data_IF_061938244371
#
_entry.id   IF_061938244371
#
_cell.length_a   1.000
_cell.length_b   1.000
_cell.length_c   1.000
_cell.angle_alpha   90.00
_cell.angle_beta   90.00
_cell.angle_gamma   90.00
#
_symmetry.space_group_name_H-M   'P 1'
#
loop_
_entity.id
_entity.type
_entity.pdbx_description
1 polymer ?
#
# COMPACT_ATOMS: atom_id res chain seq x y z
N UNK A 1 -18.21 -6.96 10.52
CA UNK A 1 -16.88 -6.87 10.49
C UNK A 1 -16.14 -7.99 10.38
N UNK A 2 -16.05 -9.18 10.26
CA UNK A 2 -15.67 -10.53 10.22
C UNK A 2 -15.61 -10.72 8.66
N UNK A 3 -16.97 -10.46 8.42
CA UNK A 3 -17.05 -11.02 7.38
C UNK A 3 -16.86 -9.96 5.92
N UNK A 4 -16.47 -8.71 6.15
CA UNK A 4 -16.09 -7.89 5.56
C UNK A 4 -14.19 -8.16 5.25
N UNK A 5 -13.68 -7.99 6.49
CA UNK A 5 -12.22 -8.29 6.34
C UNK A 5 -11.94 -9.82 5.55
N UNK A 6 -12.46 -10.37 5.83
CA UNK A 6 -12.77 -12.00 4.83
C UNK A 6 -12.68 -11.81 3.48
N UNK A 7 -13.46 -10.77 3.29
CA UNK A 7 -13.34 -11.03 1.65
C UNK A 7 -12.58 -9.94 1.41
N UNK A 8 -12.01 -8.54 2.02
CA UNK A 8 -10.70 -8.43 1.79
C UNK A 8 -9.71 -8.61 1.30
N UNK A 9 -9.56 -9.48 2.59
CA UNK A 9 -8.59 -10.41 2.30
C UNK A 9 -8.72 -11.24 1.17
N UNK A 10 -9.31 -11.85 1.09
CA UNK A 10 -9.44 -13.11 -0.66
C UNK A 10 -9.81 -11.97 -1.69
N UNK A 11 -9.92 -10.92 -2.11
CA UNK A 11 -9.72 -9.77 -2.48
C UNK A 11 -8.22 -9.59 -2.66
N UNK A 12 -7.57 -8.92 -1.72
CA UNK A 12 -5.93 -8.66 -1.92
C UNK A 12 -5.04 -9.78 -2.19
N UNK A 13 -5.46 -10.99 -1.87
CA UNK A 13 -4.36 -12.32 -1.69
C UNK A 13 -4.61 -12.50 -3.26
N UNK A 14 -6.24 -13.02 -3.63
CA UNK A 14 -6.29 -13.00 -5.37
C UNK A 14 -5.74 -12.13 -6.47
N UNK A 15 -5.88 -10.84 -5.70
CA UNK A 15 -5.14 -9.32 -6.56
C UNK A 15 -3.64 -9.76 -6.61
N UNK A 16 -3.17 -9.75 -5.75
CA UNK A 16 -1.43 -9.77 -5.24
C UNK A 16 -1.29 -10.97 -6.27
N UNK A 17 -1.93 -12.02 -6.30
CA UNK A 17 -1.47 -13.36 -7.20
C UNK A 17 -1.09 -13.12 -8.81
N UNK A 18 -2.37 -12.41 -9.08
CA UNK A 18 -2.16 -11.99 -10.42
C UNK A 18 -1.60 -10.54 -10.77
N UNK A 19 -1.09 -10.13 -9.95
CA UNK A 19 -0.32 -9.19 -10.30
C UNK A 19 1.46 -9.84 -10.67
N UNK A 20 1.84 -10.70 -9.37
CA UNK A 20 3.23 -11.79 -9.14
C UNK A 20 2.97 -12.46 -11.02
N UNK A 21 2.06 -13.09 -11.12
CA UNK A 21 1.31 -14.26 -12.23
C UNK A 21 1.44 -13.73 -13.62
N UNK A 22 0.87 -12.55 -13.78
CA UNK A 22 0.87 -11.76 -15.22
C UNK A 22 1.73 -10.65 -14.98
N UNK A 23 1.72 -9.96 -14.10
CA UNK A 23 2.37 -8.73 -14.43
C UNK A 23 1.06 -7.41 -14.20
N UNK A 24 0.37 -7.70 -13.70
CA UNK A 24 -0.67 -6.82 -13.86
C UNK A 24 -0.50 -5.48 -13.05
N UNK A 25 -1.07 -4.31 -13.30
CA UNK A 25 -0.59 -3.42 -12.47
C UNK A 25 -1.79 -3.50 -11.09
N UNK A 26 -1.83 -2.84 -10.01
CA UNK A 26 -2.90 -3.29 -9.21
C UNK A 26 -4.33 -2.93 -9.50
N UNK A 27 -4.12 -1.48 -10.07
CA UNK A 27 -6.19 -1.13 -10.62
C UNK A 27 -6.63 -2.48 -11.58
N UNK A 28 -5.85 -2.67 -12.01
CA UNK A 28 -6.79 -4.27 -13.39
C UNK A 28 -6.38 -5.10 -12.77
N UNK A 29 -5.67 -5.12 -11.76
CA UNK A 29 -6.06 -6.43 -11.08
C UNK A 29 -6.92 -6.68 -10.11
N UNK A 30 -7.09 -5.81 -9.17
CA UNK A 30 -8.05 -5.41 -8.05
C UNK A 30 -9.50 -5.45 -8.63
N UNK A 31 -9.43 -4.67 -10.20
CA UNK A 31 -10.64 -4.99 -10.39
C UNK A 31 -11.39 -5.76 -11.41
N UNK A 32 -10.57 -6.65 -11.91
CA UNK A 32 -10.94 -8.18 -12.38
C UNK A 32 -11.16 -8.63 -11.26
N UNK A 33 -10.44 -9.01 -10.12
CA UNK A 33 -10.86 -9.73 -9.45
C UNK A 33 -11.94 -9.43 -8.68
N UNK A 34 -12.51 -8.28 -8.51
CA UNK A 34 -13.51 -7.86 -7.87
C UNK A 34 -14.83 -8.20 -8.72
N UNK A 35 -14.55 -8.03 -10.08
CA UNK A 35 -15.56 -8.88 -10.78
C UNK A 35 -15.74 -10.21 -11.03
N UNK A 36 -14.98 -10.81 -11.04
CA UNK A 36 -14.41 -12.22 -10.51
C UNK A 36 -15.38 -12.80 -9.05
N UNK A 37 -14.96 -12.23 -8.07
CA UNK A 37 -15.41 -12.53 -7.17
C UNK A 37 -16.54 -12.10 -6.49
N UNK A 38 -17.34 -11.39 -7.54
CA UNK A 38 -18.75 -10.30 -7.64
C UNK A 38 -18.84 -9.34 -6.33
N UNK A 39 -17.44 -8.70 -5.72
CA UNK A 39 -17.50 -8.07 -5.02
C UNK A 39 -18.00 -6.69 -5.13
N UNK A 40 -18.62 -6.10 -4.48
CA UNK A 40 -18.89 -4.52 -5.00
C UNK A 40 -19.29 -3.63 -3.72
N UNK A 41 -19.04 -4.00 -2.62
CA UNK A 41 -18.93 -3.08 -1.27
C UNK A 41 -17.58 -2.51 -1.36
N UNK A 42 -18.19 -1.36 -0.99
CA UNK A 42 -17.09 0.61 -1.53
C UNK A 42 -16.10 -0.09 -0.22
N UNK A 43 -16.92 -0.22 0.95
CA UNK A 43 -15.47 -0.56 2.14
C UNK A 43 -14.99 -2.01 2.05
N UNK A 44 -14.84 -3.27 1.75
CA UNK A 44 -14.47 -4.32 1.16
C UNK A 44 -13.36 -3.76 -0.54
N UNK A 45 -13.77 -3.09 -0.79
CA UNK A 45 -12.55 -2.39 -2.01
C UNK A 45 -11.86 -1.32 -1.99
N UNK A 46 -12.06 -0.56 -0.57
CA UNK A 46 -11.14 0.32 -0.44
C UNK A 46 -9.95 -0.33 0.57
N UNK A 47 -10.75 -1.35 1.47
CA UNK A 47 -9.49 -2.21 2.30
C UNK A 47 -8.61 -2.76 1.57
N UNK A 48 -9.08 -3.41 0.78
CA UNK A 48 -8.11 -4.30 -0.25
C UNK A 48 -7.63 -4.02 -1.09
N UNK A 49 -7.76 -2.74 -1.41
CA UNK A 49 -7.12 -1.74 -2.17
C UNK A 49 -6.15 -1.05 -0.76
N UNK A 50 -6.01 -0.26 -0.16
CA UNK A 50 -4.66 -0.31 1.08
C UNK A 50 -3.90 -1.54 0.81
N UNK A 51 -4.38 -2.90 1.28
CA UNK A 51 -3.80 -4.00 1.44
C UNK A 51 -3.49 -4.56 0.26
N UNK A 52 -3.58 -4.33 -1.03
CA UNK A 52 -2.84 -4.24 -2.16
C UNK A 52 -1.41 -3.53 -2.34
N UNK A 53 -2.10 -2.46 -2.21
CA UNK A 53 -0.99 -1.11 -2.48
C UNK A 53 -0.08 -1.28 -1.16
N UNK A 54 -0.16 -1.36 0.03
CA UNK A 54 0.98 -1.46 0.89
C UNK A 54 1.86 -2.35 0.91
N UNK A 55 1.38 -3.50 0.70
CA UNK A 55 2.10 -4.72 0.45
C UNK A 55 3.20 -4.68 -0.28
N UNK A 56 2.66 -4.20 -1.70
CA UNK A 56 2.88 -4.28 -2.87
C UNK A 56 4.52 -3.16 -2.83
N UNK A 57 4.17 -1.98 -2.14
CA UNK A 57 5.14 -1.09 -1.86
C UNK A 57 6.08 -1.34 -0.97
N UNK A 58 6.05 -2.29 -0.04
CA UNK A 58 6.88 -2.77 0.96
C UNK A 58 7.40 -4.03 0.61
N UNK A 59 7.31 -4.64 -0.25
CA UNK A 59 7.37 -5.84 -0.56
C UNK A 59 8.88 -6.22 -0.34
N UNK A 60 9.90 -5.27 -0.68
CA UNK A 60 11.12 -5.88 -0.76
C UNK A 60 11.68 -6.40 1.10
N UNK A 61 11.18 -5.42 1.77
CA UNK A 61 11.20 -5.64 3.07
C UNK A 61 10.44 -6.99 3.46
N UNK A 62 8.88 -6.74 3.10
CA UNK A 62 8.37 -8.05 3.99
C UNK A 62 9.37 -9.56 3.04
N UNK A 63 9.17 -9.75 2.09
CA UNK A 63 10.07 -10.66 1.55
C UNK A 63 11.75 -11.03 2.25
N UNK A 64 12.54 -10.06 2.78
CA UNK A 64 13.41 -9.34 3.69
C UNK A 64 12.78 -10.22 5.28
N UNK A 65 11.79 -10.16 6.01
CA UNK A 65 11.62 -10.39 7.14
C UNK A 65 10.98 -11.86 6.67
N UNK A 66 10.34 -12.20 5.78
CA UNK A 66 9.90 -13.68 5.54
C UNK A 66 11.07 -14.63 5.65
N UNK A 67 12.11 -14.31 4.25
CA UNK A 67 13.00 -14.92 4.18
C UNK A 67 13.97 -15.56 5.29
N UNK A 68 14.04 -14.47 6.54
CA UNK A 68 14.65 -14.79 7.39
C UNK A 68 14.05 -15.92 8.19
N UNK A 69 12.81 -15.63 8.57
CA UNK A 69 11.90 -16.05 8.90
C UNK A 69 12.29 -17.83 8.72
N UNK A 70 12.06 -17.95 7.36
CA UNK A 70 11.69 -18.85 6.93
C UNK A 70 13.08 -19.71 6.37
N UNK A 71 14.26 -19.53 6.77
CA UNK A 71 15.56 -20.25 6.73
C UNK A 71 14.89 -21.75 7.20
N UNK A 72 15.59 -22.64 6.25
CA UNK A 72 16.98 -22.20 5.30
C UNK A 72 15.88 -22.69 4.04
N UNK A 73 14.45 -22.35 3.84
CA UNK A 73 13.52 -22.44 2.82
C UNK A 73 13.77 -20.76 2.32
N UNK A 74 12.92 -20.18 1.08
CA UNK A 74 12.89 -18.54 0.91
C UNK A 74 10.97 -18.74 0.74
N UNK A 75 11.17 -17.38 0.36
CA UNK A 75 9.49 -17.27 0.17
C UNK A 75 8.98 -17.92 -1.22
N UNK A 76 9.82 -17.88 -1.90
CA UNK A 76 9.37 -18.16 -3.08
C UNK A 76 9.10 -19.95 -3.66
N UNK A 77 9.73 -20.95 -2.66
CA UNK A 77 9.23 -22.14 -2.91
C UNK A 77 7.52 -22.44 -2.26
N UNK A 78 7.19 -21.44 -2.02
CA UNK A 78 5.81 -21.72 -1.47
C UNK A 78 5.00 -21.32 -2.94
N UNK A 79 3.55 -21.86 -2.89
CA UNK A 79 1.82 -21.38 -3.88
C UNK A 79 2.25 -20.27 -3.42
N UNK A 80 1.46 -19.30 -4.58
CA UNK A 80 1.24 -18.33 -4.78
C UNK A 80 0.60 -17.77 -3.80
N UNK A 81 -0.75 -18.17 -3.49
CA UNK A 81 -1.56 -18.00 -2.48
C UNK A 81 -1.39 -17.53 -0.98
N UNK A 82 -0.58 -18.56 -0.89
CA UNK A 82 0.34 -18.70 0.59
C UNK A 82 1.62 -17.60 0.42
N UNK A 83 1.97 -17.19 -0.61
CA UNK A 83 3.09 -16.45 -0.45
C UNK A 83 2.60 -14.26 -0.13
N UNK A 84 1.43 -14.54 -1.34
CA UNK A 84 0.51 -13.33 -0.77
C UNK A 84 0.14 -13.16 0.41
N UNK A 85 -0.63 -14.12 1.34
CA UNK A 85 -0.98 -14.23 2.32
C UNK A 85 0.20 -14.15 3.48
N UNK A 86 1.40 -14.92 3.30
CA UNK A 86 2.51 -14.54 4.14
C UNK A 86 3.00 -12.80 4.24
N UNK A 87 3.22 -12.06 2.99
CA UNK A 87 3.22 -11.03 2.84
C UNK A 87 1.85 -9.93 3.30
N UNK A 88 1.04 -10.76 3.06
CA UNK A 88 0.20 -9.38 3.92
C UNK A 88 -0.25 -9.69 5.25
N UNK A 89 0.16 -11.21 5.83
CA UNK A 89 -0.04 -10.89 7.36
C UNK A 89 0.96 -10.34 8.00
N UNK A 90 2.58 -10.08 7.16
CA UNK A 90 4.02 -9.93 7.88
C UNK A 90 4.05 -8.09 7.59
N UNK A 91 2.37 -7.65 6.60
CA UNK A 91 2.26 -6.00 6.25
C UNK A 91 1.54 -5.83 7.91
N UNK A 92 0.37 -6.76 8.04
CA UNK A 92 -0.57 -6.14 9.24
C UNK A 92 0.24 -6.38 11.16
N UNK A 93 0.95 -7.48 10.92
CA UNK A 93 1.87 -7.46 11.73
C UNK A 93 2.75 -6.15 12.05
N UNK A 94 3.44 -6.01 11.21
CA UNK A 94 4.92 -5.23 11.36
C UNK A 94 4.40 -3.82 11.14
N UNK A 95 3.14 -3.20 10.02
CA UNK A 95 2.60 -1.49 9.48
C UNK A 95 1.86 -1.05 10.27
N UNK A 96 0.70 -2.29 10.66
CA UNK A 96 -0.62 -2.12 10.99
C UNK A 96 -0.49 -2.44 12.35
N UNK A 97 0.36 -3.00 13.16
CA UNK A 97 0.78 -3.31 14.59
C UNK A 97 -0.63 -3.62 15.06
N UNK A 98 -0.67 -4.88 14.24
CA UNK A 98 -2.00 -6.18 14.75
C UNK A 98 -2.02 -6.55 15.96
N UNK A 99 -2.83 -6.57 16.61
CA UNK A 99 -2.46 -6.94 17.89
C UNK A 99 -2.81 -8.51 18.03
N UNK A 100 -2.90 -9.14 19.39
CA UNK A 100 -2.26 -10.46 19.28
C UNK A 100 -3.94 -11.81 19.08
N UNK A 101 -4.67 -10.91 19.15
CA UNK A 101 -5.92 -11.53 18.85
C UNK A 101 -6.45 -11.57 17.57
N UNK A 102 -6.14 -9.99 16.96
CA UNK A 102 -6.11 -10.10 15.14
C UNK A 102 -5.46 -10.86 14.70
N UNK A 103 -4.30 -11.27 14.66
CA UNK A 103 -3.38 -12.17 14.34
C UNK A 103 -3.46 -13.32 14.17
N UNK A 104 -4.47 -14.03 15.65
CA UNK A 104 -5.24 -14.99 15.39
C UNK A 104 -6.27 -15.24 14.52
N UNK A 105 -7.39 -14.03 14.08
CA UNK A 105 -8.45 -14.12 13.25
C UNK A 105 -7.70 -14.50 11.73
N UNK A 106 -6.15 -13.41 11.65
CA UNK A 106 -5.79 -13.70 10.08
C UNK A 106 -5.66 -15.06 9.80
N UNK A 107 -4.92 -15.45 10.51
CA UNK A 107 -4.72 -17.37 10.93
C UNK A 107 -6.01 -17.65 10.25
N UNK A 108 -6.62 -17.94 11.02
CA UNK A 108 -8.65 -18.15 10.85
C UNK A 108 -9.01 -17.56 9.28
N UNK A 109 -8.82 -16.47 8.73
CA UNK A 109 -9.02 -16.18 7.55
C UNK A 109 -8.05 -16.68 6.42
N UNK A 110 -7.00 -17.08 6.65
CA UNK A 110 -6.02 -17.43 5.65
C UNK A 110 -6.25 -18.66 5.92
N UNK A 111 -6.82 -19.95 6.58
CA UNK A 111 -7.15 -21.53 6.62
C UNK A 111 -8.47 -21.43 5.65
N UNK A 112 -9.56 -20.18 5.79
CA UNK A 112 -10.63 -20.30 5.39
C UNK A 112 -10.72 -19.85 3.57
N UNK A 113 -9.11 -19.21 3.48
CA UNK A 113 -9.25 -18.68 1.89
C UNK A 113 -8.38 -19.93 1.15
N UNK A 114 -7.48 -20.16 1.80
CA UNK A 114 -6.49 -21.26 1.07
C UNK A 114 -6.89 -22.73 1.43
N UNK A 115 -7.35 -23.02 2.43
CA UNK A 115 -7.54 -24.39 2.69
C UNK A 115 -6.52 -24.87 3.77
N UNK A 116 -6.63 -25.61 4.55
CA UNK A 116 -5.69 -25.90 6.23
C UNK A 116 -4.78 -26.70 5.05
N UNK A 117 -5.06 -27.47 4.06
CA UNK A 117 -3.61 -28.18 3.52
C UNK A 117 -2.25 -27.18 3.38
N UNK A 118 -2.73 -26.07 2.59
CA UNK A 118 -2.00 -25.18 2.05
C UNK A 118 -1.55 -24.33 3.30
N UNK A 119 -2.11 -23.98 4.46
CA UNK A 119 -1.96 -23.33 5.18
C UNK A 119 -0.79 -23.76 6.19
N UNK A 120 -1.29 -25.07 6.21
CA UNK A 120 -0.66 -26.03 7.95
C UNK A 120 1.65 -25.94 7.78
N UNK A 121 1.38 -25.81 5.98
CA UNK A 121 2.75 -25.66 6.24
C UNK A 121 3.87 -24.76 6.27
N UNK A 122 3.11 -23.65 6.54
CA UNK A 122 3.68 -22.60 7.11
C UNK A 122 2.74 -21.86 8.50
N UNK A 123 2.07 -22.79 8.96
CA UNK A 123 1.33 -22.15 10.63
C UNK A 123 2.87 -22.33 11.74
N UNK A 124 3.44 -22.99 11.51
CA UNK A 124 4.68 -22.63 12.63
C UNK A 124 5.13 -21.30 12.38
N UNK A 125 5.56 -20.96 11.52
CA UNK A 125 6.31 -20.00 11.39
C UNK A 125 5.43 -18.15 11.50
N UNK A 126 4.26 -18.56 11.64
CA UNK A 126 3.29 -17.27 11.44
C UNK A 126 3.99 -16.62 12.97
N UNK A 127 3.55 -17.35 14.43
CA UNK A 127 4.20 -16.43 15.48
C UNK A 127 5.78 -16.32 15.50
N UNK A 128 6.38 -17.14 14.89
CA UNK A 128 7.65 -16.23 14.44
C UNK A 128 7.57 -15.01 13.61
N UNK A 129 7.00 -14.71 12.51
CA UNK A 129 7.25 -14.05 11.98
C UNK A 129 6.61 -12.72 12.53
N UNK A 130 4.78 -13.06 13.60
CA UNK A 130 4.69 -12.07 14.69
C UNK A 130 5.55 -11.41 15.65
N UNK A 131 6.35 -12.16 15.99
CA UNK A 131 8.07 -12.05 17.28
C UNK A 131 9.35 -11.37 16.76
N UNK A 132 9.22 -10.57 15.27
CA UNK A 132 10.23 -10.56 14.68
C UNK A 132 10.54 -9.28 14.74
N UNK A 133 11.74 -8.83 15.43
CA UNK A 133 12.45 -7.58 16.22
C UNK A 133 12.65 -6.69 14.76
N UNK A 134 11.95 -5.90 13.61
CA UNK A 134 12.76 -5.57 12.56
C UNK A 134 13.78 -4.52 13.09
N UNK A 135 13.94 -3.76 14.07
CA UNK A 135 15.18 -2.93 14.40
C UNK A 135 15.95 -3.63 14.65
N UNK A 136 16.40 -5.07 15.46
CA UNK A 136 17.62 -5.88 15.55
C UNK A 136 18.02 -6.66 14.21
N UNK A 137 16.99 -6.71 13.30
CA UNK A 137 17.42 -7.24 11.91
C UNK A 137 17.77 -6.65 10.87
N UNK A 138 17.71 -5.37 10.61
CA UNK A 138 17.95 -4.22 10.35
C UNK A 138 19.46 -3.60 10.50
N UNK A 139 19.73 -3.88 12.05
CA UNK A 139 21.01 -3.12 12.70
C UNK A 139 22.21 -3.60 11.82
N UNK A 140 22.62 -4.81 11.82
CA UNK A 140 23.15 -5.24 11.61
C UNK A 140 23.92 -5.66 9.62
N UNK A 141 23.00 -4.49 9.11
CA UNK A 141 22.74 -4.78 6.99
C UNK A 141 23.98 -3.75 6.84
N UNK A 142 24.11 -4.01 5.84
CA UNK A 142 25.38 -2.88 4.93
C UNK A 142 24.05 -1.93 4.58
N UNK A 143 24.74 -0.70 4.41
CA UNK A 143 24.18 0.65 4.31
C UNK A 143 23.36 0.85 3.60
N UNK A 144 23.42 0.45 2.35
CA UNK A 144 23.11 0.76 0.84
C UNK A 144 21.44 -0.79 1.30
N UNK A 145 21.83 -1.74 1.76
CA UNK A 145 20.67 -2.92 1.65
C UNK A 145 19.79 -2.26 2.81
N UNK A 146 20.35 -1.74 4.33
CA UNK A 146 19.71 -1.00 5.10
C UNK A 146 18.65 0.05 4.29
N UNK A 147 19.08 1.35 3.83
CA UNK A 147 18.52 2.59 2.85
C UNK A 147 17.40 1.58 2.09
N UNK A 148 18.15 0.36 1.42
CA UNK A 148 16.95 -0.27 0.36
C UNK A 148 15.71 -0.50 0.73
N UNK A 149 15.77 -1.38 2.17
CA UNK A 149 14.69 -2.11 3.01
C UNK A 149 13.78 -1.33 3.58
N UNK A 150 15.02 -0.21 4.40
CA UNK A 150 13.69 0.69 5.21
C UNK A 150 13.18 1.84 4.04
N UNK A 151 13.48 2.48 2.99
CA UNK A 151 13.07 3.87 1.54
C UNK A 151 12.00 2.49 0.68
N UNK A 152 12.16 1.28 1.18
CA UNK A 152 11.44 0.30 -0.24
C UNK A 152 11.68 0.51 -1.65
N UNK A 153 13.01 0.71 -1.74
CA UNK A 153 13.70 0.80 -3.40
C UNK A 153 14.49 -0.12 -3.62
N UNK A 154 14.70 -0.79 -4.89
CA UNK A 154 15.58 -1.48 -4.98
C UNK A 154 17.04 -1.33 -4.78
N UNK A 155 17.84 -2.04 -4.03
CA UNK A 155 19.31 -2.12 -3.79
C UNK A 155 19.85 -1.27 -5.33
N UNK A 156 20.14 -1.78 -6.47
CA UNK A 156 20.53 -0.93 -7.49
C UNK A 156 19.92 0.89 -7.82
N UNK A 157 18.67 1.00 -7.30
CA UNK A 157 18.42 2.27 -7.61
C UNK A 157 18.63 3.48 -6.35
N UNK A 158 18.84 2.28 -5.11
CA UNK A 158 19.61 3.30 -3.99
C UNK A 158 21.17 3.65 -4.19
N UNK A 159 21.95 2.92 -4.98
CA UNK A 159 23.35 2.47 -5.07
C UNK A 159 23.09 3.24 -6.60
N UNK A 160 22.47 3.64 -7.43
CA UNK A 160 22.32 4.74 -8.27
C UNK A 160 22.08 5.95 -7.98
N UNK A 161 21.44 6.45 -6.92
CA UNK A 161 20.84 7.41 -6.13
C UNK A 161 22.16 8.31 -5.56
N UNK A 162 22.80 7.28 -4.55
CA UNK A 162 24.18 7.44 -3.99
C UNK A 162 25.46 7.82 -5.09
N UNK A 163 25.62 7.44 -6.18
CA UNK A 163 26.64 7.88 -7.43
C UNK A 163 25.90 8.80 -8.07
N UNK A 164 24.96 9.32 -7.72
CA UNK A 164 24.56 10.41 -8.83
C UNK A 164 24.37 11.52 -7.57
N UNK A 165 23.68 11.44 -6.88
CA UNK A 165 23.33 12.96 -6.07
C UNK A 165 23.94 12.93 -5.41
N UNK A 166 25.17 12.15 -4.52
CA UNK A 166 25.88 11.63 -3.33
C UNK A 166 24.59 11.38 -2.13
N UNK A 167 25.30 10.88 -0.84
CA UNK A 167 24.54 9.81 0.28
C UNK A 167 23.27 10.91 0.76
N UNK A 168 23.87 11.88 1.15
CA UNK A 168 23.07 13.04 1.74
C UNK A 168 21.85 13.24 1.19
N UNK A 169 21.89 13.99 0.07
CA UNK A 169 20.67 14.28 -1.17
C UNK A 169 19.91 13.05 -1.40
N UNK A 170 20.81 11.96 -1.92
CA UNK A 170 19.73 10.51 -2.28
C UNK A 170 18.75 9.98 -0.90
N UNK A 171 19.13 10.76 0.26
CA UNK A 171 18.27 9.81 1.19
C UNK A 171 16.99 10.83 1.13
N UNK A 172 17.20 11.66 1.43
CA UNK A 172 16.41 13.09 0.85
C UNK A 172 15.24 12.73 -0.33
N UNK A 173 15.95 12.33 -1.15
CA UNK A 173 15.01 11.77 -2.29
C UNK A 173 14.26 10.44 -2.07
N UNK A 174 15.23 9.35 -2.09
CA UNK A 174 14.53 7.84 -1.22
C UNK A 174 13.39 8.04 -0.06
N UNK A 175 14.00 8.76 1.05
CA UNK A 175 12.78 9.22 2.21
C UNK A 175 11.33 10.20 1.53
N UNK A 176 11.38 10.67 0.65
CA UNK A 176 10.48 11.67 0.16
C UNK A 176 9.34 10.54 -0.60
N UNK A 177 10.05 9.69 -1.42
CA UNK A 177 9.13 8.47 -2.05
C UNK A 177 8.06 8.23 -0.86
N UNK A 178 8.64 7.76 0.48
CA UNK A 178 7.78 7.33 1.10
C UNK A 178 6.16 8.29 2.09
N UNK A 179 6.67 9.62 1.30
CA UNK A 179 5.56 10.25 1.89
C UNK A 179 4.30 10.37 0.58
N UNK A 180 2.97 10.10 1.26
CA UNK A 180 1.77 10.32 0.34
C UNK A 180 1.98 11.42 -0.45
N UNK A 181 1.93 11.48 -1.62
CA UNK A 181 2.02 12.61 -2.97
C UNK A 181 0.60 13.67 -2.51
N UNK A 182 0.98 15.27 -2.09
CA UNK A 182 0.03 15.89 -1.97
C UNK A 182 -0.96 16.14 -3.44
N UNK A 183 -1.98 16.56 -3.49
CA UNK A 183 -2.94 16.45 -4.22
C UNK A 183 -3.15 18.04 -4.57
N UNK A 184 -2.90 18.25 -5.89
CA UNK A 184 -2.57 19.70 -6.22
C UNK A 184 -3.59 19.81 -7.27
N UNK A 185 -4.35 20.85 -7.82
CA UNK A 185 -5.81 21.43 -8.27
C UNK A 185 -5.42 23.15 -8.95
N UNK A 186 -5.40 23.42 -9.85
CA UNK A 186 -5.50 24.33 -10.37
C UNK A 186 -6.82 25.03 -10.90
N UNK A 187 -7.39 26.05 -10.39
CA UNK A 187 -8.60 26.74 -10.84
C UNK A 187 -8.53 27.04 -12.04
N UNK A 188 -10.05 26.83 -12.64
CA UNK A 188 -10.62 27.20 -14.13
C UNK A 188 -10.82 28.73 -13.97
N UNK A 189 -9.89 29.35 -14.30
CA UNK A 189 -10.52 30.78 -14.52
C UNK A 189 -11.10 31.44 -15.52
N UNK A 190 -11.24 30.54 -16.77
CA UNK A 190 -12.45 30.90 -17.71
C UNK A 190 -13.88 30.31 -17.34
N UNK A 191 -13.96 29.95 -16.06
CA UNK A 191 -15.45 29.16 -15.71
C UNK A 191 -16.20 30.63 -14.24
N UNK A 192 -15.11 31.39 -14.09
CA UNK A 192 -15.29 32.41 -13.08
C UNK A 192 -14.00 33.05 -12.07
N UNK A 193 -14.56 33.80 -11.53
CA UNK A 193 -13.17 34.24 -10.36
C UNK A 193 -13.05 33.54 -9.39
N UNK A 194 -11.80 33.83 -8.85
CA UNK A 194 -10.41 32.80 -8.17
C UNK A 194 -11.94 32.61 -6.92
N UNK A 195 -12.21 34.01 -6.29
CA UNK A 195 -13.04 34.38 -5.37
C UNK A 195 -14.21 33.29 -5.50
N UNK A 196 -14.94 33.31 -6.40
CA UNK A 196 -16.45 32.70 -6.45
C UNK A 196 -15.93 31.15 -6.77
N UNK A 197 -15.27 30.68 -7.21
CA UNK A 197 -14.90 29.27 -7.59
C UNK A 197 -14.36 28.55 -6.47
N UNK A 198 -13.56 29.62 -5.33
CA UNK A 198 -12.98 28.70 -4.48
C UNK A 198 -14.31 28.37 -3.02
N UNK A 199 -15.36 29.25 -3.27
CA UNK A 199 -16.16 29.48 -2.37
C UNK A 199 -17.47 28.16 -3.11
N UNK A 200 -17.35 28.13 -4.44
CA UNK A 200 -18.47 26.89 -5.09
C UNK A 200 -17.25 25.71 -4.54
N UNK A 201 -16.02 25.36 -4.34
CA UNK A 201 -15.22 24.11 -4.28
C UNK A 201 -15.55 23.83 -2.54
N UNK A 202 -15.63 24.85 -1.80
CA UNK A 202 -15.34 24.51 -0.22
C UNK A 202 -16.69 24.09 -0.08
N UNK A 203 -18.03 24.71 -1.09
CA UNK A 203 -19.54 24.45 -0.61
C UNK A 203 -19.52 22.55 -1.20
N UNK A 204 -18.48 22.16 -1.64
CA UNK A 204 -18.55 20.89 -2.38
C UNK A 204 -18.05 19.99 -1.35
N UNK A 205 -17.18 20.25 -0.21
CA UNK A 205 -16.63 19.97 0.53
C UNK A 205 -15.01 19.28 0.10
N UNK A 206 -14.82 20.56 -0.89
CA UNK A 206 -13.19 20.06 -1.00
C UNK A 206 -12.97 21.99 0.05
N UNK A 207 -11.20 21.11 1.05
CA UNK A 207 -10.82 21.72 1.35
C UNK A 207 -9.67 22.20 0.78
N UNK A 208 -8.82 23.33 0.73
CA UNK A 208 -7.91 23.73 -0.49
C UNK A 208 -6.81 24.77 0.64
N UNK A 209 -5.33 24.76 0.48
CA UNK A 209 -4.28 25.67 1.12
C UNK A 209 -3.81 26.20 0.17
N UNK A 210 -3.67 27.48 -0.07
CA UNK A 210 -2.97 28.19 -1.04
C UNK A 210 -1.30 28.14 -1.37
N UNK A 211 -1.35 27.38 -2.50
CA UNK A 211 0.28 27.11 -2.64
C UNK A 211 1.10 28.79 -3.14
N UNK A 212 1.96 28.92 -2.33
CA UNK A 212 2.72 30.26 -2.52
C UNK A 212 3.62 29.65 -4.00
N UNK A 213 3.95 30.97 -4.29
CA UNK A 213 4.78 31.29 -5.41
C UNK A 213 3.76 31.14 -6.73
N UNK A 214 2.86 29.82 -6.75
CA UNK A 214 1.96 29.31 -8.57
C UNK A 214 0.46 30.30 -8.01
N UNK A 215 0.04 30.60 -8.92
CA UNK A 215 -1.02 31.53 -9.32
C UNK A 215 -2.15 30.58 -9.64
N UNK A 216 -3.87 30.78 -8.98
CA UNK A 216 -4.53 29.60 -9.44
C UNK A 216 -4.02 28.19 -8.53
N UNK A 217 -3.31 27.93 -7.84
CA UNK A 217 -2.85 26.50 -7.25
C UNK A 217 -2.89 26.49 -6.21
N UNK A 218 -3.69 25.15 -6.19
CA UNK A 218 -3.70 24.99 -4.48
C UNK A 218 -3.65 23.38 -4.14
N UNK A 219 -3.32 23.45 -3.06
CA UNK A 219 -3.29 21.87 -2.36
C UNK A 219 -4.16 21.52 -1.92
N UNK A 220 -4.88 20.52 -2.21
CA UNK A 220 -6.12 19.17 -1.51
C UNK A 220 -5.75 19.05 -0.09
N UNK A 221 -6.31 19.58 1.02
CA UNK A 221 -6.01 19.60 2.52
C UNK A 221 -7.01 18.26 2.73
N UNK A 222 -8.42 18.48 2.29
CA UNK A 222 -9.02 17.53 2.71
C UNK A 222 -10.15 17.64 1.98
N UNK A 223 -11.18 15.88 1.63
CA UNK A 223 -11.93 16.53 0.47
C UNK A 223 -13.34 15.25 1.50
N UNK A 224 -14.32 15.73 1.20
CA UNK A 224 -15.77 14.14 1.74
C UNK A 224 -15.98 13.41 0.81
N UNK A 225 -15.59 13.54 -0.37
CA UNK A 225 -15.71 12.06 -1.40
C UNK A 225 -14.35 12.59 -2.67
N UNK A 226 -14.52 11.79 -3.15
CA UNK A 226 -13.13 11.27 -4.40
C UNK A 226 -13.22 13.04 -5.35
N UNK A 227 -12.73 13.52 -5.83
CA UNK A 227 -12.39 14.90 -6.58
C UNK A 227 -13.05 14.43 -7.58
N UNK A 228 -13.06 13.47 -8.06
CA UNK A 228 -13.55 12.97 -9.26
C UNK A 228 -15.40 12.76 -9.52
N UNK A 229 -15.90 12.25 -8.64
CA UNK A 229 -17.54 12.61 -8.09
C UNK A 229 -17.54 13.90 -7.57
N UNK A 230 -16.48 14.69 -7.54
CA UNK A 230 -17.87 16.17 -6.91
C UNK A 230 -18.45 16.95 -8.16
N UNK A 231 -19.00 17.92 -7.69
CA UNK A 231 -19.94 18.62 -9.02
C UNK A 231 -19.05 19.73 -9.43
N UNK A 232 -17.95 20.26 -8.65
CA UNK A 232 -16.83 21.19 -9.04
C UNK A 232 -16.02 20.36 -10.26
N UNK A 233 -15.59 19.28 -10.20
CA UNK A 233 -14.90 18.28 -10.68
C UNK A 233 -15.85 18.12 -12.22
N UNK A 234 -16.90 17.80 -12.34
CA UNK A 234 -17.97 17.72 -13.67
C UNK A 234 -17.90 18.81 -14.34
N UNK A 235 -18.07 19.89 -13.30
CA UNK A 235 -18.63 21.10 -14.13
C UNK A 235 -17.33 21.80 -15.00
N UNK A 236 -15.85 21.23 -14.45
CA UNK A 236 -14.40 21.72 -14.83
C UNK A 236 -13.97 22.94 -14.14
N UNK A 237 -14.28 23.08 -13.05
CA UNK A 237 -14.02 24.40 -12.00
C UNK A 237 -12.13 24.32 -11.66
N UNK A 238 -11.52 23.40 -11.56
CA UNK A 238 -10.23 22.96 -11.83
C UNK A 238 -9.91 21.72 -12.22
#
# INVERSE_FOLDING_TARGET
MIKLLREAWTLAIEALSWMELQGLNEKLALTRTAKQLKITDVNVLRLAHKMVLETTRKRNLLDFILNNVLKPRSIRQFKLGVREFLRLYAHEIHFEKAKFEDAIEMVRTGRAILGWQELHEVEDILGEIYNVKLNELLENLPDEERVSLTTYNPKWFVKYCFKVFGRNEALKILESGKKTPPVYIRINTLKGSEKELLKKLYGDGIHLRKVEGLRYTYEVSSTEKPLSRTKSFKEGLF
#
